data_IF_574354240132
#
_entry.id   IF_574354240132
#
_cell.length_a   1.000
_cell.length_b   1.000
_cell.length_c   1.000
_cell.angle_alpha   90.00
_cell.angle_beta   90.00
_cell.angle_gamma   90.00
#
_symmetry.space_group_name_H-M   'P 1'
#
loop_
_entity.id
_entity.type
_entity.pdbx_description
1 polymer ?
#
# COMPACT_ATOMS: atom_id res chain seq x y z
N UNK A 1 11.88 -6.14 22.74
CA UNK A 1 10.88 -6.65 21.62
C UNK A 1 10.23 -5.53 20.26
N UNK A 2 8.92 -5.19 20.50
CA UNK A 2 8.00 -4.18 19.95
C UNK A 2 9.14 -3.12 19.21
N UNK A 3 9.47 -2.02 19.58
CA UNK A 3 10.58 -1.32 18.97
C UNK A 3 11.60 -1.67 17.69
N UNK A 4 11.53 -3.01 18.18
CA UNK A 4 12.64 -3.67 17.17
C UNK A 4 12.28 -4.41 15.54
N UNK A 5 10.63 -4.81 15.98
CA UNK A 5 10.01 -5.57 15.13
C UNK A 5 9.22 -4.36 14.45
N UNK A 6 8.52 -3.50 15.12
CA UNK A 6 8.00 -2.13 14.19
C UNK A 6 8.79 -1.63 13.59
N UNK A 7 10.15 -1.09 13.75
CA UNK A 7 11.31 -0.89 12.72
C UNK A 7 11.90 -1.49 11.68
N UNK A 8 12.07 -2.83 12.03
CA UNK A 8 12.08 -3.90 10.54
C UNK A 8 11.00 -3.96 9.72
N UNK A 9 10.18 -3.64 10.34
CA UNK A 9 8.33 -3.67 9.33
C UNK A 9 8.62 -2.38 8.81
N UNK A 10 8.72 -1.44 9.16
CA UNK A 10 8.58 0.21 8.94
C UNK A 10 9.99 0.32 7.84
N UNK A 11 11.44 -0.01 8.44
CA UNK A 11 12.00 -0.51 7.41
C UNK A 11 11.80 -1.08 5.91
N UNK A 12 11.49 -2.53 6.03
CA UNK A 12 10.99 -3.34 5.13
C UNK A 12 9.80 -2.45 4.24
N UNK A 13 8.44 -2.18 4.63
CA UNK A 13 7.95 -1.63 4.05
C UNK A 13 8.24 -0.21 3.36
N UNK A 14 9.24 0.75 3.40
CA UNK A 14 9.75 1.61 2.87
C UNK A 14 10.49 1.29 2.00
N UNK A 15 11.43 0.02 1.87
CA UNK A 15 12.23 -0.24 0.80
C UNK A 15 11.66 -0.99 0.06
N UNK A 16 11.01 -1.62 0.18
CA UNK A 16 9.69 -2.54 -0.67
C UNK A 16 9.44 -1.18 -1.51
N UNK A 17 8.65 0.02 -1.59
CA UNK A 17 7.87 0.70 -2.04
C UNK A 17 8.50 1.67 -2.89
N UNK A 18 9.66 1.85 -1.68
CA UNK A 18 11.01 2.55 -2.73
C UNK A 18 11.56 1.86 -3.97
N UNK A 19 11.71 0.88 -4.07
CA UNK A 19 11.97 -0.12 -5.10
C UNK A 19 10.87 -0.14 -6.35
N UNK A 20 9.27 -0.03 -5.64
CA UNK A 20 8.37 -0.31 -6.31
C UNK A 20 8.07 0.95 -7.06
N UNK A 21 8.73 2.69 -6.73
CA UNK A 21 8.73 3.26 -7.23
C UNK A 21 9.66 4.22 -8.21
N UNK A 22 10.89 3.04 -7.46
CA UNK A 22 11.78 3.58 -8.78
C UNK A 22 11.80 2.87 -9.93
N UNK A 23 11.11 1.42 -10.22
CA UNK A 23 10.21 0.78 -11.27
C UNK A 23 9.48 1.28 -11.82
N UNK A 24 8.29 2.00 -11.46
CA UNK A 24 7.17 3.02 -11.48
C UNK A 24 7.78 3.95 -12.50
N UNK A 25 8.84 4.71 -12.35
CA UNK A 25 9.89 6.00 -12.43
C UNK A 25 10.22 5.72 -13.92
N UNK A 26 11.06 4.68 -14.07
CA UNK A 26 12.21 4.35 -14.86
C UNK A 26 11.99 3.50 -15.79
N UNK A 27 11.08 2.38 -15.80
CA UNK A 27 10.76 1.08 -16.86
C UNK A 27 9.50 1.10 -17.51
N UNK A 28 8.57 2.22 -17.27
CA UNK A 28 7.15 1.61 -17.38
C UNK A 28 7.01 2.95 -19.05
N UNK A 29 7.09 2.13 -19.94
CA UNK A 29 6.45 2.84 -21.09
C UNK A 29 5.20 3.67 -21.02
N UNK A 30 5.26 5.14 -22.15
CA UNK A 30 4.93 5.81 -22.55
C UNK A 30 3.23 5.18 -22.65
N UNK A 31 3.12 4.34 -23.48
CA UNK A 31 1.65 3.75 -23.45
C UNK A 31 0.94 2.99 -22.12
N UNK A 32 1.91 3.15 -20.88
CA UNK A 32 1.26 2.74 -19.57
C UNK A 32 1.27 3.71 -18.45
N UNK A 33 1.31 4.88 -18.68
CA UNK A 33 1.47 6.17 -17.95
C UNK A 33 0.31 6.27 -16.64
N UNK A 34 -0.98 5.60 -17.25
CA UNK A 34 -2.02 5.86 -15.81
C UNK A 34 -1.45 4.53 -15.36
N UNK A 35 -1.00 3.23 -14.84
CA UNK A 35 -0.99 2.36 -14.23
C UNK A 35 0.69 2.94 -13.70
N UNK A 36 1.21 3.59 -13.93
CA UNK A 36 2.65 4.03 -13.41
C UNK A 36 2.13 5.56 -12.57
N UNK A 37 1.28 6.34 -12.90
CA UNK A 37 0.79 7.04 -11.57
C UNK A 37 0.19 6.93 -10.62
N UNK A 38 -0.59 5.28 -10.97
CA UNK A 38 -1.50 4.68 -9.78
C UNK A 38 -0.26 4.96 -8.90
N UNK A 39 0.41 3.57 -9.37
CA UNK A 39 2.01 2.91 -8.59
C UNK A 39 2.60 3.88 -7.62
N UNK A 40 2.88 5.38 -8.37
CA UNK A 40 3.59 6.07 -8.13
C UNK A 40 2.98 6.92 -6.86
N UNK A 41 1.44 7.11 -6.61
CA UNK A 41 0.96 7.68 -5.64
C UNK A 41 0.84 6.56 -4.63
N UNK A 42 0.21 5.35 -5.13
CA UNK A 42 0.62 4.38 -3.67
C UNK A 42 2.02 4.29 -2.50
N UNK A 43 2.87 3.81 -3.67
CA UNK A 43 4.19 3.95 -3.14
C UNK A 43 4.69 4.84 -2.28
N UNK A 44 4.11 6.26 -2.79
CA UNK A 44 4.54 7.26 -1.96
C UNK A 44 3.72 7.49 -0.30
N UNK A 45 2.05 7.10 -0.52
CA UNK A 45 1.69 7.26 0.48
C UNK A 45 2.00 5.68 1.06
N UNK A 46 2.57 5.45 1.03
CA UNK A 46 3.02 3.77 1.53
C UNK A 46 4.74 3.74 2.44
N UNK A 47 4.99 4.77 1.67
CA UNK A 47 6.51 4.94 2.31
C UNK A 47 6.02 5.91 3.32
N UNK A 48 5.44 6.85 3.07
CA UNK A 48 4.73 8.23 4.23
C UNK A 48 4.53 6.93 5.93
N UNK A 49 3.57 6.30 5.11
CA UNK A 49 3.23 5.29 6.50
C UNK A 49 4.24 4.98 6.90
N UNK A 50 4.96 3.91 6.58
CA UNK A 50 6.13 3.65 7.18
C UNK A 50 7.20 4.61 7.91
N UNK A 51 7.49 5.95 7.11
CA UNK A 51 7.96 6.60 8.19
C UNK A 51 7.42 7.31 9.04
N UNK A 52 6.08 7.59 8.92
CA UNK A 52 5.21 8.18 10.15
C UNK A 52 5.45 7.21 11.36
N UNK A 53 5.14 5.50 11.04
CA UNK A 53 4.75 4.59 11.79
C UNK A 53 6.57 4.10 12.72
N UNK A 54 7.37 4.52 12.25
CA UNK A 54 8.93 4.59 12.50
C UNK A 54 9.05 5.89 13.69
N UNK A 55 8.11 7.01 13.08
CA UNK A 55 8.79 8.27 13.67
C UNK A 55 7.60 8.40 15.06
N UNK A 56 6.03 7.74 15.06
CA UNK A 56 5.65 7.79 16.29
C UNK A 56 5.84 6.39 17.36
N UNK A 57 6.12 5.19 16.53
CA UNK A 57 5.86 4.05 17.15
C UNK A 57 4.65 4.01 18.01
N UNK A 58 3.61 4.12 17.59
CA UNK A 58 2.20 4.22 18.55
C UNK A 58 1.73 3.19 18.92
N UNK A 59 1.66 3.32 20.05
CA UNK A 59 0.80 2.00 21.00
C UNK A 59 -0.87 2.79 21.54
N UNK A 60 -2.04 2.32 21.22
CA UNK A 60 -3.40 2.41 21.54
C UNK A 60 -3.81 2.01 22.22
N UNK A 61 -4.20 2.38 23.78
CA UNK A 61 -4.77 1.95 25.17
C UNK A 61 -6.29 2.56 25.29
N UNK A 62 -7.08 1.52 25.26
CA UNK A 62 -8.30 1.94 25.70
C UNK A 62 -8.83 1.12 26.59
N UNK A 63 -9.84 2.12 27.73
CA UNK A 63 -10.79 1.45 28.39
C UNK A 63 -12.27 1.68 27.79
N UNK A 64 -12.67 2.57 27.13
CA UNK A 64 -13.62 2.97 26.48
C UNK A 64 -14.41 4.25 27.43
N UNK A 65 -13.80 4.56 28.51
CA UNK A 65 -14.06 6.24 29.00
C UNK A 65 -12.58 7.19 28.39
N UNK A 66 -11.50 6.67 28.64
CA UNK A 66 -10.72 7.04 28.46
C UNK A 66 -9.63 6.34 26.87
N UNK A 67 -8.85 7.51 25.94
CA UNK A 67 -8.27 6.79 25.39
C UNK A 67 -6.69 7.20 25.63
N UNK A 68 -6.06 6.59 25.62
CA UNK A 68 -4.71 7.07 25.71
C UNK A 68 -3.60 6.93 24.29
N UNK A 69 -3.21 7.26 23.99
CA UNK A 69 -1.94 7.33 22.87
C UNK A 69 -0.74 7.24 23.52
N UNK A 70 0.33 6.46 23.22
CA UNK A 70 1.49 5.68 24.12
C UNK A 70 2.66 5.79 22.91
N UNK A 71 3.52 7.02 22.59
CA UNK A 71 3.93 7.29 21.43
C UNK A 71 5.91 6.91 22.40
N UNK A 72 6.66 6.28 21.64
CA UNK A 72 7.92 5.61 22.34
C UNK A 72 9.31 6.11 20.39
N UNK A 73 8.60 6.57 19.43
CA UNK A 73 9.41 6.87 18.65
C UNK A 73 10.17 8.03 18.69
N UNK A 74 10.50 8.53 17.45
CA UNK A 74 11.57 9.83 16.88
C UNK A 74 11.01 10.90 17.58
N UNK A 75 9.55 10.74 17.64
CA UNK A 75 8.65 12.40 17.92
C UNK A 75 8.87 12.39 19.74
N UNK A 76 9.21 11.46 20.16
CA UNK A 76 9.21 12.01 21.66
C UNK A 76 10.49 13.24 21.62
N UNK A 77 11.13 12.99 21.09
CA UNK A 77 12.47 14.23 21.36
C UNK A 77 12.04 15.69 20.72
N UNK A 78 11.21 15.61 19.89
CA UNK A 78 10.73 16.71 19.37
C UNK A 78 9.07 17.17 20.56
N UNK A 79 8.43 16.61 21.16
CA UNK A 79 7.92 16.46 22.14
C UNK A 79 6.64 16.47 21.71
N UNK A 80 5.28 16.41 22.77
CA UNK A 80 4.16 15.97 22.76
C UNK A 80 3.44 16.13 21.67
N UNK A 81 3.68 17.74 20.93
CA UNK A 81 2.59 17.99 19.85
C UNK A 81 2.99 17.47 18.20
N UNK A 82 4.20 17.09 18.41
CA UNK A 82 5.21 16.62 17.24
C UNK A 82 4.69 15.17 17.41
N UNK A 83 4.60 14.14 18.69
CA UNK A 83 3.63 12.77 18.38
C UNK A 83 2.43 12.52 18.39
N UNK A 84 1.24 13.49 18.41
CA UNK A 84 0.37 13.35 18.09
C UNK A 84 0.02 13.89 16.77
N UNK A 85 0.51 14.93 16.08
CA UNK A 85 0.44 15.21 14.61
C UNK A 85 1.08 13.98 13.70
N UNK A 86 2.83 13.33 14.28
CA UNK A 86 2.93 12.14 13.42
C UNK A 86 1.55 11.02 13.41
N UNK A 87 1.07 10.78 14.76
CA UNK A 87 -0.25 10.01 14.84
C UNK A 87 -1.45 10.73 13.75
N UNK A 88 -1.78 11.80 13.76
CA UNK A 88 -2.80 11.93 12.93
C UNK A 88 -2.83 11.89 11.39
N UNK A 89 -1.30 12.38 11.39
CA UNK A 89 -0.77 12.21 9.75
C UNK A 89 -0.82 10.38 9.53
N UNK A 90 -0.40 9.57 10.27
CA UNK A 90 -0.15 8.13 9.99
C UNK A 90 -1.56 7.65 9.60
N UNK A 91 -2.92 8.35 10.31
CA UNK A 91 -4.05 7.53 10.26
C UNK A 91 -4.42 8.21 8.78
N UNK A 92 -4.61 9.64 8.92
CA UNK A 92 -4.37 9.81 7.30
C UNK A 92 -3.88 9.49 6.18
N UNK A 93 -2.88 9.37 6.19
CA UNK A 93 -2.40 8.36 4.66
C UNK A 93 -2.92 6.93 5.10
N UNK A 94 -3.37 5.73 5.99
CA UNK A 94 -3.90 4.90 6.12
C UNK A 94 -5.24 4.89 5.29
N UNK A 95 -5.99 6.13 5.43
CA UNK A 95 -7.51 6.61 5.35
C UNK A 95 -7.11 6.66 4.02
N UNK A 96 -6.14 7.48 3.46
CA UNK A 96 -5.65 8.19 2.11
C UNK A 96 -5.73 6.61 1.05
N UNK A 97 -5.12 5.83 1.59
CA UNK A 97 -4.39 4.37 1.11
C UNK A 97 -6.24 3.84 0.65
N UNK A 98 -7.32 3.58 1.88
CA UNK A 98 -8.08 2.58 2.00
C UNK A 98 -9.39 3.89 0.97
N UNK A 99 -9.51 4.73 0.56
CA UNK A 99 -10.18 5.28 -0.16
C UNK A 99 -9.65 5.55 -1.27
N UNK A 100 -8.01 5.19 -1.66
CA UNK A 100 -7.62 5.27 -2.88
C UNK A 100 -7.95 4.00 -3.23
N UNK A 101 -7.95 2.30 -2.79
CA UNK A 101 -7.81 1.19 -3.14
C UNK A 101 -9.99 1.06 -3.71
N UNK A 102 -10.62 1.59 -3.20
CA UNK A 102 -12.36 1.79 -3.48
C UNK A 102 -11.99 2.80 -4.85
N UNK A 103 -11.48 3.78 -5.02
CA UNK A 103 -11.42 4.38 -6.33
C UNK A 103 -10.34 4.14 -7.43
N UNK A 104 -9.59 2.84 -7.11
CA UNK A 104 -9.04 2.65 -8.05
C UNK A 104 -9.85 1.15 -8.35
N UNK A 105 -10.96 0.18 -7.75
CA UNK A 105 -12.36 -0.21 -8.03
C UNK A 105 -13.06 0.22 -9.32
N UNK A 106 -13.42 1.70 -8.67
CA UNK A 106 -14.20 2.79 -9.62
C UNK A 106 -13.41 2.79 -11.09
N UNK A 107 -12.16 3.33 -11.04
CA UNK A 107 -11.57 3.95 -12.52
C UNK A 107 -11.68 2.21 -13.53
N UNK A 108 -10.74 0.87 -12.58
CA UNK A 108 -11.17 -0.11 -13.08
C UNK A 108 -12.67 -0.60 -13.94
N UNK A 109 -13.47 -0.22 -13.06
CA UNK A 109 -15.16 -0.31 -13.66
C UNK A 109 -15.44 0.26 -14.80
N UNK A 110 -14.56 1.88 -15.41
CA UNK A 110 -14.76 2.42 -15.98
C UNK A 110 -14.41 2.23 -17.55
N UNK A 111 -13.01 1.64 -17.22
CA UNK A 111 -11.96 1.34 -18.07
C UNK A 111 -12.86 -0.03 -18.65
N UNK A 112 -13.24 -0.75 -18.02
CA UNK A 112 -13.97 -1.94 -19.09
C UNK A 112 -15.65 -1.66 -19.47
N UNK A 113 -16.06 -0.71 -18.81
CA UNK A 113 -17.72 -0.28 -19.73
C UNK A 113 -17.58 1.38 -20.79
N UNK A 114 -16.05 1.77 -20.35
CA UNK A 114 -16.29 3.65 -21.02
C UNK A 114 -14.53 3.56 -21.71
N UNK A 115 -14.63 4.82 -21.88
CA UNK A 115 -13.38 4.83 -22.64
C UNK A 115 -12.14 5.48 -21.45
N UNK A 116 -10.83 4.85 -21.73
CA UNK A 116 -9.76 5.11 -20.57
C UNK A 116 -9.92 6.71 -19.78
N UNK A 117 -10.02 6.91 -18.97
CA UNK A 117 -9.56 8.05 -17.31
C UNK A 117 -7.86 8.67 -18.00
N UNK A 118 -8.14 10.07 -18.15
CA UNK A 118 -6.37 10.83 -18.88
C UNK A 118 -5.71 10.41 -17.18
N UNK A 119 -4.36 10.34 -18.06
CA UNK A 119 -3.99 10.41 -16.25
C UNK A 119 -4.05 11.61 -15.70
N UNK A 120 -3.95 13.30 -16.05
CA UNK A 120 -4.30 14.08 -15.39
C UNK A 120 -5.39 14.29 -14.71
N UNK A 121 -6.54 13.36 -14.58
CA UNK A 121 -7.86 13.29 -13.88
C UNK A 121 -7.22 12.78 -12.60
N UNK A 122 -6.38 11.54 -12.63
CA UNK A 122 -6.05 10.19 -11.82
C UNK A 122 -5.28 11.42 -10.91
N UNK A 123 -4.51 12.50 -11.16
CA UNK A 123 -3.34 13.30 -10.71
C UNK A 123 -4.42 14.18 -9.93
N UNK A 124 -5.39 14.88 -10.22
CA UNK A 124 -6.21 15.85 -9.70
C UNK A 124 -6.88 15.22 -8.72
N UNK A 125 -7.88 14.09 -8.69
CA UNK A 125 -8.10 13.18 -7.87
C UNK A 125 -7.64 12.98 -6.53
N UNK A 126 -6.42 12.74 -6.63
CA UNK A 126 -5.39 12.26 -5.89
C UNK A 126 -4.83 13.58 -5.08
N UNK A 127 -4.44 14.76 -5.70
CA UNK A 127 -4.40 15.93 -5.31
C UNK A 127 -5.50 16.67 -4.17
N UNK A 128 -6.97 15.99 -5.14
CA UNK A 128 -7.93 16.73 -4.02
C UNK A 128 -8.21 15.54 -2.94
N UNK A 129 -7.80 14.15 -2.63
CA UNK A 129 -7.79 13.92 -1.79
C UNK A 129 -7.22 13.80 -0.98
N UNK A 130 -5.80 14.00 -0.84
CA UNK A 130 -4.84 14.71 -0.23
C UNK A 130 -5.00 15.93 0.34
N UNK A 131 -4.92 17.05 -0.49
CA UNK A 131 -6.00 18.06 0.23
C UNK A 131 -6.49 18.21 1.54
N UNK A 132 -8.16 17.42 1.37
CA UNK A 132 -9.41 17.46 2.12
C UNK A 132 -8.70 16.80 3.20
N UNK A 133 -8.11 15.27 3.28
CA UNK A 133 -7.37 14.70 4.15
C UNK A 133 -6.41 15.99 5.19
N UNK A 134 -5.45 16.45 4.58
CA UNK A 134 -4.65 17.78 5.35
C UNK A 134 -5.20 18.82 5.90
N UNK A 135 -6.28 19.03 5.40
CA UNK A 135 -7.08 20.20 5.93
C UNK A 135 -7.80 19.79 7.51
N UNK A 136 -8.12 18.00 7.30
CA UNK A 136 -9.15 17.26 8.22
C UNK A 136 -8.02 17.56 10.02
N UNK A 137 -6.86 17.32 9.11
CA UNK A 137 -5.93 16.69 9.99
C UNK A 137 -4.93 17.97 10.93
N UNK A 138 -4.78 19.17 10.07
CA UNK A 138 -4.40 20.29 10.70
C UNK A 138 -5.22 20.97 11.52
N UNK A 139 -6.93 20.74 11.18
CA UNK A 139 -7.81 21.05 12.07
C UNK A 139 -7.65 20.62 13.70
N UNK A 140 -7.49 19.15 13.45
CA UNK A 140 -7.21 18.78 15.04
C UNK A 140 -5.65 19.11 15.91
N UNK A 141 -4.82 19.13 15.42
CA UNK A 141 -3.36 19.66 15.30
C UNK A 141 -3.95 20.98 16.15
N UNK A 142 -4.68 22.04 15.33
CA UNK A 142 -4.09 23.08 15.74
C UNK A 142 -5.33 23.47 16.80
N UNK A 143 -5.88 22.73 17.36
CA UNK A 143 -6.97 22.51 18.83
C UNK A 143 -6.23 21.99 19.85
N UNK A 144 -4.99 21.16 19.37
CA UNK A 144 -4.31 20.32 20.35
C UNK A 144 -3.72 21.16 21.34
N UNK A 145 -3.90 21.32 22.42
CA UNK A 145 -2.75 22.05 23.78
C UNK A 145 -1.71 20.70 24.70
N UNK A 146 -0.59 21.05 24.33
CA UNK A 146 0.22 19.86 25.23
C UNK A 146 -0.05 19.31 26.94
N UNK A 147 -0.40 20.78 27.16
CA UNK A 147 -0.44 21.34 28.58
C UNK A 147 -2.21 20.49 29.17
N UNK A 148 -2.71 19.96 28.71
CA UNK A 148 -4.19 19.21 29.09
C UNK A 148 -4.36 17.97 28.71
N UNK A 149 -3.50 17.92 27.40
CA UNK A 149 -3.57 16.22 26.81
C UNK A 149 -2.38 15.60 27.09
N UNK A 150 -1.32 16.08 28.00
CA UNK A 150 -0.13 14.78 28.24
C UNK A 150 -0.34 14.41 29.67
N UNK A 151 -0.10 13.00 30.03
CA UNK A 151 0.19 12.76 31.40
C UNK A 151 0.98 12.10 31.88
N UNK A 152 1.76 12.39 32.91
CA UNK A 152 3.20 11.92 33.59
C UNK A 152 2.85 10.67 33.65
N UNK A 153 3.94 9.93 32.77
CA UNK A 153 4.28 8.00 33.10
C UNK A 153 4.46 7.80 34.68
N UNK A 154 4.48 8.26 35.32
CA UNK A 154 4.71 8.36 36.68
C UNK A 154 3.07 7.53 37.34
N UNK A 155 1.99 8.09 36.84
CA UNK A 155 0.60 8.60 36.89
C UNK A 155 -0.21 6.96 36.86
N UNK A 156 0.70 6.45 36.00
CA UNK A 156 0.50 4.71 35.15
C UNK A 156 1.20 3.98 35.56
N UNK A 157 1.87 3.94 36.86
CA UNK A 157 2.51 2.94 36.92
C UNK A 157 4.13 2.91 35.74
N UNK A 158 4.05 3.41 34.95
CA UNK A 158 5.09 2.88 34.17
C UNK A 158 6.88 3.48 33.68
N UNK A 159 7.82 2.62 34.02
CA UNK A 159 9.14 3.21 34.35
C UNK A 159 8.91 4.56 32.84
N UNK A 160 9.63 5.43 33.76
CA UNK A 160 10.10 6.80 32.55
C UNK A 160 11.72 6.57 32.18
N UNK A 161 10.99 5.76 30.83
CA UNK A 161 11.77 5.89 29.54
C UNK A 161 10.90 6.95 28.51
N UNK A 162 11.82 7.33 27.54
CA UNK A 162 11.33 8.57 26.42
C UNK A 162 9.98 8.09 25.68
N UNK A 163 9.01 8.16 26.50
CA UNK A 163 8.00 7.86 26.29
C UNK A 163 6.87 9.28 26.74
N UNK A 164 5.84 9.62 25.46
CA UNK A 164 4.91 10.19 25.61
C UNK A 164 3.53 9.60 25.32
N UNK A 165 3.05 10.03 26.55
CA UNK A 165 1.56 9.81 26.86
C UNK A 165 0.57 10.46 26.59
N UNK A 166 -0.27 10.70 25.49
CA UNK A 166 -0.89 11.29 25.34
C UNK A 166 -2.48 11.41 25.20
N UNK A 167 -3.38 11.84 26.15
CA UNK A 167 -5.04 11.72 26.38
C UNK A 167 -5.68 13.07 26.76
N UNK A 168 -7.02 12.27 26.72
CA UNK A 168 -8.24 13.89 27.78
C UNK A 168 -8.74 14.04 26.38
N UNK A 169 -9.64 15.01 26.38
CA UNK A 169 -10.84 15.12 25.85
C UNK A 169 -10.70 15.30 24.23
N UNK A 170 -9.82 16.00 23.44
CA UNK A 170 -9.36 16.45 22.35
C UNK A 170 -8.77 15.02 21.81
N UNK A 171 -7.80 14.19 22.21
CA UNK A 171 -7.54 13.20 22.05
C UNK A 171 -8.47 11.96 21.81
N UNK A 172 -9.14 11.97 22.60
CA UNK A 172 -10.47 10.75 23.01
C UNK A 172 -11.15 11.04 21.69
N UNK A 173 -11.54 12.24 21.41
CA UNK A 173 -12.82 12.70 20.14
C UNK A 173 -12.03 12.53 19.21
N UNK A 174 -10.84 13.00 19.00
CA UNK A 174 -9.91 12.59 18.14
C UNK A 174 -9.67 11.36 17.26
N UNK A 175 -9.32 10.76 18.22
CA UNK A 175 -9.03 8.75 17.79
C UNK A 175 -10.14 8.20 17.82
N UNK A 176 -11.30 8.57 18.22
CA UNK A 176 -12.19 7.84 18.28
C UNK A 176 -13.08 8.52 17.06
N UNK A 177 -12.88 9.55 16.42
CA UNK A 177 -13.19 10.31 14.97
C UNK A 177 -12.55 9.27 13.89
N UNK A 178 -11.28 9.75 14.00
CA UNK A 178 -10.16 8.65 12.94
C UNK A 178 -10.79 7.42 12.74
N UNK A 179 -11.06 6.29 14.02
CA UNK A 179 -11.33 5.06 13.75
C UNK A 179 -12.49 4.76 13.17
N UNK A 180 -13.39 5.94 13.45
CA UNK A 180 -15.48 5.80 12.66
C UNK A 180 -14.88 6.09 11.36
N UNK A 181 -14.26 6.80 10.90
CA UNK A 181 -14.11 7.29 9.66
C UNK A 181 -13.02 5.74 8.41
N UNK A 182 -11.83 5.52 9.46
CA UNK A 182 -11.60 4.51 8.79
C UNK A 182 -12.35 3.06 8.95
N UNK A 183 -13.27 2.63 9.90
CA UNK A 183 -14.25 1.84 9.61
C UNK A 183 -15.45 2.10 8.94
N UNK A 184 -16.25 3.23 8.43
CA UNK A 184 -16.58 3.45 7.07
C UNK A 184 -16.14 3.26 5.76
N UNK A 185 -15.28 3.58 5.72
CA UNK A 185 -14.12 3.60 4.51
C UNK A 185 -14.09 1.92 4.21
N UNK A 186 -13.19 1.21 5.03
CA UNK A 186 -13.43 -0.25 4.79
C UNK A 186 -14.68 -0.84 4.53
N UNK A 187 -15.72 -0.64 5.35
CA UNK A 187 -16.96 -1.02 4.70
C UNK A 187 -17.77 -0.40 3.29
N UNK A 188 -17.15 0.86 3.36
CA UNK A 188 -17.20 1.12 1.55
C UNK A 188 -16.48 0.67 0.66
N UNK A 189 -15.03 0.34 1.22
CA UNK A 189 -14.15 -0.80 0.10
C UNK A 189 -14.91 -2.32 -0.21
N UNK A 190 -15.65 -2.65 0.89
CA UNK A 190 -15.83 -4.12 1.07
C UNK A 190 -17.13 -4.05 0.12
N UNK A 191 -18.29 -3.05 0.41
CA UNK A 191 -19.19 -3.24 -0.54
C UNK A 191 -19.32 -3.13 -1.87
N UNK A 192 -18.03 -2.18 -2.20
CA UNK A 192 -17.51 -1.82 -3.93
C UNK A 192 -17.11 -2.73 -4.56
N UNK A 193 -16.20 -4.13 -3.49
CA UNK A 193 -15.88 -5.10 -3.90
C UNK A 193 -16.25 -5.91 -4.21
N UNK A 194 -17.74 -6.53 -3.30
CA UNK A 194 -18.38 -7.54 -3.52
C UNK A 194 -19.31 -6.95 -4.45
N UNK A 195 -19.28 -5.72 -4.80
CA UNK A 195 -20.10 -4.92 -6.18
C UNK A 195 -19.76 -5.42 -7.52
N UNK A 196 -18.35 -5.37 -7.66
CA UNK A 196 -17.56 -5.14 -8.92
C UNK A 196 -17.03 -6.78 -9.09
N UNK A 197 -17.05 -7.72 -7.93
CA UNK A 197 -16.94 -9.37 -8.06
C UNK A 197 -18.33 -9.65 -8.77
N UNK A 198 -19.74 -9.42 -8.45
CA UNK A 198 -20.83 -9.59 -9.16
C UNK A 198 -20.74 -9.28 -10.70
N UNK A 199 -20.44 -8.19 -10.90
CA UNK A 199 -20.36 -7.24 -12.12
C UNK A 199 -19.54 -7.94 -13.03
N UNK A 200 -18.14 -8.35 -12.14
CA UNK A 200 -17.45 -9.04 -13.30
C UNK A 200 -17.59 -10.55 -13.92
N UNK A 201 -18.21 -11.24 -13.27
CA UNK A 201 -18.48 -12.67 -12.87
C UNK A 201 -19.57 -12.69 -14.28
N UNK A 202 -20.55 -11.55 -14.07
CA UNK A 202 -21.62 -11.68 -15.07
C UNK A 202 -20.94 -11.40 -16.49
N UNK A 203 -19.90 -10.42 -16.60
CA UNK A 203 -19.26 -10.09 -17.80
C UNK A 203 -18.38 -11.33 -18.13
N UNK A 204 -17.95 -12.25 -17.58
CA UNK A 204 -17.18 -13.02 -18.21
C UNK A 204 -18.01 -14.39 -18.39
N UNK A 205 -18.97 -14.34 -18.02
CA UNK A 205 -20.37 -15.55 -18.94
C UNK A 205 -20.75 -14.31 -20.36
N UNK A 206 -20.11 -13.71 -20.59
CA UNK A 206 -20.71 -13.14 -21.71
C UNK A 206 -19.95 -12.79 -22.71
N UNK A 207 -18.42 -12.71 -22.30
CA UNK A 207 -17.24 -12.90 -22.95
C UNK A 207 -16.30 -13.94 -23.14
N UNK A 208 -16.13 -14.59 -23.85
CA UNK A 208 -14.65 -15.87 -23.73
C UNK A 208 -13.30 -15.18 -24.02
N UNK A 209 -13.53 -14.07 -24.55
CA UNK A 209 -11.94 -13.92 -25.05
C UNK A 209 -10.92 -13.25 -23.93
N UNK A 210 -12.03 -12.33 -23.01
CA UNK A 210 -11.45 -11.22 -21.84
C UNK A 210 -11.47 -12.11 -21.01
N UNK A 211 -11.67 -14.05 -20.49
CA UNK A 211 -11.36 -14.53 -19.57
C UNK A 211 -10.00 -14.39 -18.58
N UNK A 212 -8.92 -14.01 -19.22
CA UNK A 212 -7.76 -14.01 -18.98
C UNK A 212 -7.04 -12.81 -18.52
N UNK A 213 -7.70 -11.80 -19.04
CA UNK A 213 -7.66 -10.31 -18.25
C UNK A 213 -8.42 -9.95 -17.30
N UNK A 214 -9.88 -10.85 -17.09
CA UNK A 214 -10.58 -10.72 -15.79
C UNK A 214 -10.10 -11.62 -14.85
N UNK A 215 -9.25 -12.91 -14.87
CA UNK A 215 -8.73 -13.77 -14.27
C UNK A 215 -7.72 -13.03 -13.10
N UNK A 216 -6.38 -11.95 -14.15
CA UNK A 216 -5.77 -11.08 -13.25
C UNK A 216 -6.31 -10.36 -12.62
N UNK A 217 -7.37 -9.75 -13.06
CA UNK A 217 -8.10 -8.82 -12.17
C UNK A 217 -8.40 -9.01 -10.93
N UNK A 218 -9.22 -10.32 -11.31
CA UNK A 218 -9.76 -10.76 -10.09
C UNK A 218 -8.86 -11.60 -8.75
N UNK A 219 -7.47 -11.68 -9.27
CA UNK A 219 -6.49 -12.01 -8.39
C UNK A 219 -5.90 -11.09 -7.69
N UNK A 220 -5.84 -9.45 -7.99
CA UNK A 220 -5.34 -8.70 -7.76
C UNK A 220 -6.38 -7.73 -6.57
N UNK A 221 -7.67 -7.94 -7.06
CA UNK A 221 -8.68 -7.02 -6.24
C UNK A 221 -8.87 -8.72 -5.11
N UNK A 222 -8.35 -9.64 -4.75
CA UNK A 222 -7.88 -10.62 -3.19
C UNK A 222 -7.06 -10.03 -2.65
N UNK A 223 -5.88 -9.79 -3.46
CA UNK A 223 -4.98 -9.31 -2.44
C UNK A 223 -5.15 -7.88 -2.10
N UNK A 224 -5.62 -6.93 -2.68
CA UNK A 224 -6.14 -5.31 -2.00
C UNK A 224 -7.28 -5.58 -0.99
N UNK A 225 -7.93 -6.75 -0.96
CA UNK A 225 -9.25 -6.78 -0.05
C UNK A 225 -8.50 -7.51 1.40
N UNK A 226 -7.81 -8.29 1.01
CA UNK A 226 -7.11 -9.19 2.17
C UNK A 226 -6.24 -7.98 2.62
N UNK A 227 -5.75 -6.65 2.04
CA UNK A 227 -4.90 -5.30 3.03
C UNK A 227 -6.32 -4.94 3.54
N UNK A 228 -7.24 -4.27 2.91
CA UNK A 228 -8.51 -3.75 3.94
C UNK A 228 -8.84 -4.49 5.13
N UNK A 229 -8.95 -6.13 4.78
CA UNK A 229 -9.41 -6.90 5.72
C UNK A 229 -8.36 -6.92 7.31
N UNK A 230 -6.84 -6.73 7.19
CA UNK A 230 -6.11 -6.23 7.82
C UNK A 230 -6.44 -5.06 8.94
N UNK A 231 -6.69 -4.11 8.34
CA UNK A 231 -7.14 -3.08 8.73
C UNK A 231 -8.25 -3.09 9.65
N UNK A 232 -9.18 -3.67 9.06
CA UNK A 232 -10.36 -4.07 9.70
C UNK A 232 -10.45 -4.44 11.30
N UNK A 233 -9.39 -5.47 10.90
CA UNK A 233 -9.18 -6.55 12.49
C UNK A 233 -8.69 -5.68 13.22
N UNK A 234 -7.56 -4.83 12.90
CA UNK A 234 -7.08 -3.10 13.70
C UNK A 234 -8.17 -2.56 14.36
N UNK A 235 -9.36 -2.58 13.63
CA UNK A 235 -9.97 -1.56 13.94
C UNK A 235 -11.19 -2.45 14.89
N UNK A 236 -11.35 -3.52 14.74
CA UNK A 236 -12.14 -4.72 15.26
C UNK A 236 -11.61 -4.69 16.86
N UNK A 237 -10.16 -5.28 16.83
CA UNK A 237 -9.50 -4.77 17.78
C UNK A 237 -9.35 -3.64 18.97
N UNK A 238 -9.56 -2.36 17.97
CA UNK A 238 -9.29 -1.14 19.13
C UNK A 238 -11.21 -1.26 19.69
N UNK A 239 -11.91 -2.02 18.77
CA UNK A 239 -13.94 -1.82 19.53
C UNK A 239 -13.38 -3.12 20.40
N UNK A 240 -12.80 -3.96 20.71
CA UNK A 240 -13.02 -4.84 21.88
C UNK A 240 -12.02 -4.41 22.78
N UNK A 241 -11.06 -3.63 22.75
CA UNK A 241 -10.18 -2.95 23.81
C UNK A 241 -11.47 -2.14 24.46
N UNK A 242 -11.82 -1.10 23.38
CA UNK A 242 -12.69 -0.31 24.03
C UNK A 242 -14.22 -0.74 24.97
N UNK A 243 -14.74 -1.90 24.18
CA UNK A 243 -15.65 -2.69 25.49
C UNK A 243 -15.15 -3.49 26.40
N UNK A 244 -14.38 -3.15 26.77
CA UNK A 244 -13.26 -4.03 27.85
C UNK A 244 -13.37 -5.32 28.07
N UNK A 245 -13.96 -5.86 26.68
CA UNK A 245 -14.22 -7.54 26.27
C UNK A 245 -12.68 -8.06 26.53
N UNK A 246 -11.64 -7.26 26.00
CA UNK A 246 -9.92 -8.07 26.06
C UNK A 246 -9.10 -7.45 26.87
N UNK A 247 -8.69 -7.73 28.22
CA UNK A 247 -7.48 -7.07 28.82
C UNK A 247 -6.03 -6.92 27.59
N UNK A 248 -6.01 -5.09 28.28
CA UNK A 248 -5.36 -4.43 27.30
C UNK A 248 -3.32 -5.00 27.22
N UNK A 249 -3.08 -5.89 28.16
CA UNK A 249 -1.96 -5.93 27.77
C UNK A 249 -1.17 -6.44 26.49
N UNK A 250 -2.18 -7.26 25.41
CA UNK A 250 -1.55 -8.09 24.76
C UNK A 250 -1.75 -7.82 23.47
N UNK A 251 -2.81 -6.45 23.43
CA UNK A 251 -3.32 -6.18 21.93
C UNK A 251 -2.38 -4.29 22.02
N UNK A 252 -1.80 -4.17 22.90
CA UNK A 252 -1.41 -2.48 22.58
C UNK A 252 -0.61 -2.49 21.77
N UNK A 253 -0.20 -3.42 21.66
CA UNK A 253 0.92 -3.25 20.16
C UNK A 253 0.41 -4.23 18.42
N UNK A 254 -0.96 -4.66 19.21
CA UNK A 254 -1.52 -5.75 17.98
C UNK A 254 -1.69 -4.26 16.63
N UNK A 255 -2.73 -3.52 17.29
CA UNK A 255 -3.47 -2.29 16.06
C UNK A 255 -2.31 -1.78 15.17
N UNK A 256 -0.95 -0.97 15.52
CA UNK A 256 -0.19 -0.35 14.63
C UNK A 256 0.48 -1.53 13.82
N UNK A 257 0.73 -3.00 14.33
CA UNK A 257 1.09 -3.66 13.28
C UNK A 257 0.42 -4.51 12.64
N UNK A 258 -0.70 -4.63 12.93
CA UNK A 258 -1.70 -4.38 11.76
C UNK A 258 -1.68 -4.06 10.33
N UNK A 259 -2.11 -2.61 10.89
CA UNK A 259 -1.91 -1.31 10.02
C UNK A 259 -0.21 -1.45 9.10
N UNK A 260 0.06 -1.67 9.33
CA UNK A 260 1.92 -2.15 8.47
C UNK A 260 2.15 -3.24 7.93
N UNK A 261 1.08 -4.18 7.61
CA UNK A 261 0.73 -4.92 6.89
C UNK A 261 0.47 -4.91 5.47
N UNK A 262 -0.35 -4.13 5.29
CA UNK A 262 -0.90 -2.84 4.50
C UNK A 262 0.20 -2.54 3.64
N UNK A 263 0.87 -1.97 3.76
CA UNK A 263 2.42 -1.03 3.10
C UNK A 263 2.89 -1.89 2.59
N UNK A 264 3.36 -3.32 3.29
CA UNK A 264 4.31 -4.39 3.28
C UNK A 264 3.91 -4.89 1.92
N UNK A 265 2.65 -5.16 1.77
CA UNK A 265 1.52 -6.37 0.95
C UNK A 265 1.12 -5.33 -0.46
N UNK A 266 1.10 -4.41 -0.17
CA UNK A 266 0.55 -3.25 -1.40
C UNK A 266 1.48 -3.91 -2.88
N UNK A 267 2.73 -3.76 -2.57
CA UNK A 267 3.35 -3.82 -3.65
C UNK A 267 3.51 -5.05 -4.70
N UNK A 268 3.32 -6.05 -3.59
CA UNK A 268 3.09 -7.38 -4.65
C UNK A 268 1.38 -7.33 -5.68
N UNK A 269 0.64 -6.86 -5.01
CA UNK A 269 -0.77 -6.08 -5.45
C UNK A 269 -0.59 -5.82 -7.08
N UNK A 270 0.62 -4.68 -7.09
CA UNK A 270 0.54 -3.87 -7.75
C UNK A 270 2.25 -4.99 -9.17
N UNK A 271 2.83 -5.77 -8.85
CA UNK A 271 3.59 -6.80 -9.70
C UNK A 271 2.74 -7.41 -10.41
N UNK A 272 1.82 -8.12 -9.86
CA UNK A 272 0.68 -8.91 -10.34
C UNK A 272 0.20 -8.25 -11.43
N UNK A 273 -0.02 -7.03 -11.54
CA UNK A 273 -0.76 -6.05 -12.47
C UNK A 273 0.34 -6.13 -13.77
N UNK A 274 1.47 -6.29 -13.37
CA UNK A 274 2.27 -6.05 -14.87
C UNK A 274 2.53 -7.47 -15.75
N UNK A 275 1.12 -7.92 -16.43
CA UNK A 275 1.81 -8.76 -17.63
C UNK A 275 2.87 -8.82 -18.59
N UNK A 276 3.37 -7.37 -18.97
CA UNK A 276 4.64 -7.25 -19.54
C UNK A 276 5.29 -7.07 -18.62
N UNK A 277 6.12 -7.31 -17.36
CA UNK A 277 6.81 -7.53 -16.44
C UNK A 277 7.16 -9.18 -16.55
N UNK A 278 6.27 -9.69 -16.64
CA UNK A 278 6.64 -11.03 -16.55
C UNK A 278 7.07 -11.43 -17.90
N UNK A 279 6.77 -11.13 -19.34
CA UNK A 279 6.83 -11.34 -20.51
C UNK A 279 8.07 -10.47 -20.77
N UNK A 280 8.58 -9.39 -19.84
CA UNK A 280 9.94 -9.07 -20.57
C UNK A 280 10.86 -9.85 -19.29
N UNK A 281 10.57 -10.00 -17.88
CA UNK A 281 11.61 -10.90 -17.44
C UNK A 281 11.70 -12.45 -18.05
N UNK A 282 10.78 -13.27 -18.83
CA UNK A 282 10.50 -14.31 -19.80
C UNK A 282 11.36 -13.91 -21.02
N UNK A 283 11.52 -12.80 -21.68
CA UNK A 283 12.37 -12.16 -22.68
C UNK A 283 13.77 -11.86 -21.93
N UNK A 284 14.21 -11.74 -21.24
CA UNK A 284 15.42 -11.68 -21.02
C UNK A 284 15.50 -12.92 -20.32
N UNK A 285 15.08 -13.80 -19.57
CA UNK A 285 15.51 -15.36 -19.58
C UNK A 285 15.74 -15.95 -20.79
N UNK A 286 14.94 -15.74 -21.93
CA UNK A 286 15.28 -16.26 -23.03
C UNK A 286 16.49 -15.97 -23.90
N UNK A 287 16.62 -14.13 -23.88
CA UNK A 287 17.66 -13.61 -24.38
C UNK A 287 19.17 -14.51 -23.92
N UNK A 288 19.09 -14.40 -22.21
CA UNK A 288 20.15 -15.15 -21.81
C UNK A 288 20.42 -16.70 -21.82
N UNK A 289 19.50 -17.46 -22.37
CA UNK A 289 19.49 -19.18 -22.40
C UNK A 289 20.16 -19.35 -24.10
N UNK A 290 19.53 -18.09 -24.89
CA UNK A 290 20.22 -18.18 -25.88
C UNK A 290 21.65 -18.13 -26.72
N UNK A 291 22.69 -17.36 -25.55
CA UNK A 291 23.88 -17.26 -26.29
C UNK A 291 24.28 -18.78 -26.58
N UNK A 292 24.25 -19.69 -26.00
CA UNK A 292 24.64 -21.16 -26.01
C UNK A 292 24.74 -22.24 -27.51
N UNK A 293 22.88 -21.66 -27.81
CA UNK A 293 22.28 -22.62 -28.87
C UNK A 293 23.07 -21.99 -30.19
N UNK A 294 22.78 -20.33 -30.12
CA UNK A 294 23.08 -20.05 -31.46
C UNK A 294 24.50 -19.91 -32.20
N UNK A 295 25.62 -20.30 -31.11
CA UNK A 295 27.45 -20.94 -31.81
C UNK A 295 27.27 -21.68 -32.44
N UNK A 296 26.71 -22.75 -31.59
CA UNK A 296 26.63 -24.06 -32.39
C UNK A 296 26.19 -24.16 -33.66
N UNK A 297 25.19 -23.53 -33.99
CA UNK A 297 24.62 -23.29 -35.48
C UNK A 297 25.41 -22.77 -36.46
N UNK A 298 26.20 -21.57 -36.23
CA UNK A 298 26.83 -20.84 -37.12
C UNK A 298 28.45 -21.71 -37.50
N UNK A 299 28.38 -22.36 -36.11
CA UNK A 299 30.02 -23.17 -36.68
C UNK A 299 30.00 -24.57 -37.39
N UNK A 300 28.69 -25.26 -37.58
CA UNK A 300 28.07 -26.29 -38.61
C UNK A 300 28.16 -26.12 -39.89
N UNK A 301 27.74 -24.45 -40.22
CA UNK A 301 27.16 -24.11 -41.42
C UNK A 301 28.39 -23.68 -42.59
N UNK A 302 29.05 -23.35 -41.21
CA UNK A 302 30.68 -23.01 -42.78
C UNK A 302 31.49 -24.32 -42.92
N UNK A 303 31.19 -25.39 -42.29
CA UNK A 303 32.24 -26.36 -42.78
C UNK A 303 31.18 -27.15 -43.88
N UNK A 304 30.63 -26.86 -44.52
CA UNK A 304 29.24 -27.28 -45.49
C UNK A 304 29.71 -26.70 -46.86
N UNK A 305 30.45 -25.66 -46.67
CA UNK A 305 30.28 -24.87 -48.04
C UNK A 305 31.31 -24.50 -49.62
N UNK A 306 32.20 -25.06 -49.00
CA UNK A 306 33.78 -24.87 -49.46
C UNK A 306 33.76 -26.16 -50.41
N UNK A 307 32.70 -26.94 -50.69
CA UNK A 307 32.75 -28.46 -51.58
C UNK A 307 31.96 -27.90 -52.35
N UNK A 308 31.78 -27.31 -53.31
CA UNK A 308 30.66 -27.32 -54.60
C UNK A 308 30.87 -26.28 -55.56
N UNK A 309 31.72 -25.58 -56.39
CA UNK A 309 32.01 -25.05 -57.74
C UNK A 309 33.44 -25.24 -58.30
N UNK A 310 33.54 -26.16 -59.30
CA UNK A 310 33.90 -26.04 -60.73
C UNK A 310 33.26 -27.27 -62.04
N UNK A 311 32.55 -26.61 -62.27
CA UNK A 311 33.36 -27.29 -64.16
C UNK A 311 31.49 -27.06 -64.87
N UNK A 312 31.44 -26.62 -66.19
CA UNK A 312 31.06 -26.87 -67.67
C UNK A 312 30.15 -25.61 -67.35
N UNK A 313 30.51 -24.84 -68.81
CA UNK A 313 29.96 -24.90 -69.99
C UNK A 313 30.55 -24.78 -70.92
N UNK A 314 31.22 -25.03 -72.10
CA UNK A 314 31.44 -24.45 -73.56
C UNK A 314 30.59 -24.84 -74.77
N UNK A 315 30.40 -23.71 -74.81
CA UNK A 315 28.69 -23.44 -76.29
C UNK A 315 29.75 -23.61 -77.98
N UNK A 316 28.97 -24.36 -78.95
CA UNK A 316 29.25 -25.27 -79.95
C UNK A 316 30.49 -24.28 -80.78
#
# INVERSE_FOLDING_TARGET
>A
MYMVVNTMLSALGALINVFMLILALIKFPTNMRLCSVIITIKSCSDIMICVLNYFVMQRIVTDGDHIFLISTGSCTHLGPTACYSGFMFLTCFIEFNLIWIGCSYWFRYYTLHCHDPKARTIRLIAFCQIVVLFFLVTGWISFFNPKTSTFPAKLLSMEPSDMVILGGPLVYNSTLTVFAVLLISVCLVLILFFWIRDVLINFQAATSEVENMNMLLVKVYKIQVILSMFTLLGIAIFFLQFTKTIEHHYLIYTIPLLFMISPILSPFSYLLFLPNLQNYFNTERLEFEEPEFHERRRSSRYQSVTFMTSSTTLVP
#
